data_IF_023855764818
#
_entry.id   IF_023855764818
#
_cell.length_a   1.000
_cell.length_b   1.000
_cell.length_c   1.000
_cell.angle_alpha   90.00
_cell.angle_beta   90.00
_cell.angle_gamma   90.00
#
_symmetry.space_group_name_H-M   'P 1'
#
loop_
_entity.id
_entity.type
_entity.pdbx_description
1 polymer ?
#
# COMPACT_ATOMS: atom_id res chain seq x y z
N UNK A 1 -52.91 7.03 0.64
CA UNK A 1 -52.37 7.21 2.20
C UNK A 1 -50.99 6.52 2.04
N UNK A 2 -49.84 7.68 2.42
CA UNK A 2 -48.23 7.08 2.48
C UNK A 2 -48.17 6.44 3.18
N UNK A 3 -47.38 5.05 3.56
CA UNK A 3 -46.65 4.64 4.73
C UNK A 3 -45.91 5.28 5.92
N UNK A 4 -46.16 5.37 7.37
CA UNK A 4 -44.99 5.93 7.96
C UNK A 4 -43.72 5.78 7.64
N UNK A 5 -43.22 4.80 7.13
CA UNK A 5 -41.71 4.86 6.59
C UNK A 5 -41.40 5.88 5.48
N UNK A 6 -42.52 6.01 4.38
CA UNK A 6 -42.32 7.16 3.27
C UNK A 6 -42.38 8.63 4.08
N UNK A 7 -43.48 8.99 5.31
CA UNK A 7 -43.49 10.06 5.48
C UNK A 7 -41.91 10.75 6.28
N UNK A 8 -41.70 9.57 6.96
CA UNK A 8 -40.05 9.81 7.56
C UNK A 8 -39.31 10.41 7.28
N UNK A 9 -39.04 9.79 5.53
CA UNK A 9 -37.97 10.03 4.46
C UNK A 9 -38.43 11.28 3.91
N UNK A 10 -39.50 11.68 3.55
CA UNK A 10 -40.37 12.94 3.33
C UNK A 10 -39.77 14.44 4.14
N UNK A 11 -39.59 14.14 6.21
CA UNK A 11 -39.57 14.86 6.57
C UNK A 11 -37.89 15.11 7.01
N UNK A 12 -37.17 14.39 6.26
CA UNK A 12 -35.76 14.69 6.55
C UNK A 12 -35.14 15.65 5.12
N UNK A 13 -35.68 15.76 4.31
CA UNK A 13 -35.53 16.80 3.31
C UNK A 13 -35.51 18.06 3.26
N UNK A 14 -36.62 18.29 4.22
CA UNK A 14 -37.03 19.86 4.31
C UNK A 14 -36.93 20.27 5.92
N UNK A 15 -35.94 20.67 6.22
CA UNK A 15 -35.24 20.85 7.29
C UNK A 15 -36.16 22.12 7.81
N UNK A 16 -36.58 21.54 9.08
CA UNK A 16 -37.01 22.88 9.88
C UNK A 16 -36.93 21.99 11.42
N UNK A 17 -36.35 21.23 11.67
CA UNK A 17 -36.32 20.34 13.56
C UNK A 17 -34.75 20.27 13.94
N UNK A 18 -34.31 21.17 14.47
CA UNK A 18 -33.00 21.54 14.80
C UNK A 18 -32.52 20.32 16.08
N UNK A 19 -33.76 20.47 16.75
CA UNK A 19 -33.55 19.24 18.19
C UNK A 19 -34.00 18.13 17.73
N UNK A 20 -34.96 17.39 17.17
CA UNK A 20 -35.46 15.95 16.44
C UNK A 20 -34.16 15.33 15.59
N UNK A 21 -33.59 16.20 14.68
CA UNK A 21 -32.67 15.66 14.13
C UNK A 21 -31.61 14.77 14.48
N UNK A 22 -31.21 15.73 15.46
CA UNK A 22 -29.55 16.08 16.13
C UNK A 22 -29.60 14.28 16.92
N UNK A 23 -30.79 13.35 17.66
CA UNK A 23 -30.48 12.18 17.81
C UNK A 23 -30.31 11.35 16.41
N UNK A 24 -31.26 11.10 15.22
CA UNK A 24 -31.26 10.65 14.18
C UNK A 24 -29.75 10.84 13.38
N UNK A 25 -29.39 11.92 13.62
CA UNK A 25 -28.16 12.20 12.91
C UNK A 25 -26.96 11.39 13.75
N UNK A 26 -26.84 11.36 15.16
CA UNK A 26 -26.17 10.46 15.48
C UNK A 26 -26.33 9.51 15.65
N UNK A 27 -27.47 8.69 15.76
CA UNK A 27 -28.09 7.34 15.36
C UNK A 27 -27.27 6.84 14.11
N UNK A 28 -27.35 7.34 12.67
CA UNK A 28 -26.76 7.49 11.46
C UNK A 28 -24.92 7.41 11.61
N UNK A 29 -24.56 8.04 12.45
CA UNK A 29 -23.05 8.31 12.54
C UNK A 29 -22.74 6.69 13.49
N UNK A 30 -23.35 7.00 14.31
CA UNK A 30 -22.98 5.48 15.09
C UNK A 30 -22.99 4.04 14.39
N UNK A 31 -24.11 4.42 13.53
CA UNK A 31 -24.18 2.91 12.76
C UNK A 31 -22.93 2.94 11.22
N UNK A 32 -22.48 3.94 10.83
CA UNK A 32 -21.59 4.36 10.49
C UNK A 32 -20.32 3.48 10.73
N UNK A 33 -19.99 4.42 12.26
CA UNK A 33 -18.73 3.58 12.95
C UNK A 33 -18.74 2.32 13.15
N UNK A 34 -20.25 1.79 13.67
CA UNK A 34 -19.98 0.43 14.04
C UNK A 34 -19.77 -0.49 12.68
N UNK A 35 -19.96 0.18 11.50
CA UNK A 35 -19.71 -0.48 9.99
C UNK A 35 -18.31 -0.55 9.80
N UNK A 36 -17.85 0.44 9.79
CA UNK A 36 -16.52 0.10 9.40
C UNK A 36 -15.31 -0.59 10.63
N UNK A 37 -16.04 -0.63 11.62
CA UNK A 37 -15.20 -1.13 13.01
C UNK A 37 -15.23 -2.75 12.78
N UNK A 38 -16.63 -3.04 12.12
CA UNK A 38 -17.12 -4.36 11.57
C UNK A 38 -15.64 -4.55 10.58
N UNK A 39 -15.84 -4.05 9.51
CA UNK A 39 -14.95 -4.06 8.18
C UNK A 39 -13.04 -4.25 8.53
N UNK A 40 -12.64 -3.55 9.61
CA UNK A 40 -11.89 -2.57 9.83
C UNK A 40 -11.27 -4.36 10.51
N UNK A 41 -12.26 -4.76 11.53
CA UNK A 41 -12.02 -6.13 11.98
C UNK A 41 -12.10 -7.53 10.99
N UNK A 42 -12.38 -7.82 9.92
CA UNK A 42 -12.24 -8.46 9.22
C UNK A 42 -10.92 -8.38 8.33
N UNK A 43 -10.64 -7.30 7.79
CA UNK A 43 -9.42 -7.24 7.22
C UNK A 43 -8.23 -7.44 8.08
N UNK A 44 -8.28 -6.87 9.66
CA UNK A 44 -7.43 -7.14 10.16
C UNK A 44 -6.96 -8.79 10.55
N UNK A 45 -7.94 -9.37 10.94
CA UNK A 45 -8.25 -10.38 11.22
C UNK A 45 -7.85 -11.67 10.02
N UNK A 46 -8.08 -11.01 9.36
CA UNK A 46 -8.06 -12.39 7.87
C UNK A 46 -6.28 -12.05 7.77
N UNK A 47 -5.94 -11.14 7.72
CA UNK A 47 -4.02 -11.08 7.66
C UNK A 47 -3.51 -11.56 8.94
N UNK A 48 -4.18 -12.21 9.73
CA UNK A 48 -3.38 -13.09 10.89
C UNK A 48 -3.63 -14.11 11.67
N UNK A 49 -3.42 -14.88 12.03
CA UNK A 49 -3.02 -16.43 12.15
C UNK A 49 -4.83 -16.47 13.23
N UNK A 50 -5.10 -17.87 13.13
CA UNK A 50 -6.41 -18.72 13.17
C UNK A 50 -6.52 -17.98 14.94
N UNK A 51 -5.44 -18.15 15.61
CA UNK A 51 -5.84 -18.02 17.04
C UNK A 51 -6.62 -16.55 17.61
N UNK A 52 -5.85 -15.67 16.18
CA UNK A 52 -6.83 -14.03 16.72
C UNK A 52 -8.49 -14.10 15.79
N UNK A 53 -8.89 -14.94 15.23
CA UNK A 53 -10.50 -15.61 14.18
C UNK A 53 -11.01 -15.34 15.41
N UNK A 54 -11.05 -16.13 16.68
CA UNK A 54 -11.88 -16.58 17.29
C UNK A 54 -12.04 -15.68 18.87
N UNK A 55 -11.09 -15.19 19.05
CA UNK A 55 -11.66 -13.95 19.79
C UNK A 55 -12.15 -12.85 20.06
N UNK A 56 -13.24 -12.72 21.10
CA UNK A 56 -13.75 -11.71 21.29
C UNK A 56 -13.19 -10.30 21.15
N UNK A 57 -12.74 -9.47 19.97
CA UNK A 57 -12.13 -8.48 20.36
C UNK A 57 -12.80 -6.99 20.50
N UNK A 58 -12.37 -6.59 21.56
CA UNK A 58 -12.81 -5.26 21.93
C UNK A 58 -12.43 -3.78 21.34
N UNK A 59 -13.01 -3.22 20.94
CA UNK A 59 -13.48 -1.70 20.22
C UNK A 59 -11.86 -1.43 20.24
N UNK A 60 -11.25 -0.89 21.14
CA UNK A 60 -9.83 -0.55 21.41
C UNK A 60 -8.92 -1.48 20.23
N UNK A 61 -9.08 -2.79 21.21
CA UNK A 61 -8.20 -3.60 20.89
C UNK A 61 -8.13 -3.52 19.04
N UNK A 62 -9.24 -3.42 18.56
CA UNK A 62 -9.59 -3.67 17.30
C UNK A 62 -8.95 -2.34 16.56
N UNK A 63 -9.18 -1.36 17.11
CA UNK A 63 -8.33 0.15 16.73
C UNK A 63 -6.63 0.03 16.72
N UNK A 64 -6.11 -0.89 17.74
CA UNK A 64 -4.56 -0.82 17.80
C UNK A 64 -4.20 -1.27 16.74
N UNK A 65 -4.97 -2.94 16.89
CA UNK A 65 -4.24 -4.32 15.66
C UNK A 65 -4.36 -3.20 14.56
N UNK A 66 -5.53 -2.39 13.99
CA UNK A 66 -5.48 -1.63 13.00
C UNK A 66 -4.24 -1.05 12.76
N UNK A 67 -4.09 -0.11 13.10
CA UNK A 67 -2.85 1.06 13.48
C UNK A 67 -1.64 0.48 13.51
N UNK A 68 -1.49 -0.54 14.29
CA UNK A 68 -0.16 -1.54 14.10
C UNK A 68 -0.34 -1.96 12.51
N UNK A 69 -0.93 -3.05 11.93
CA UNK A 69 -1.49 -3.13 11.02
C UNK A 69 -1.01 -2.41 9.73
N UNK A 70 -1.40 -1.25 9.71
CA UNK A 70 -1.11 0.16 8.66
C UNK A 70 0.40 0.21 9.32
N UNK A 71 0.99 0.44 9.73
CA UNK A 71 2.12 0.94 9.92
C UNK A 71 3.34 -0.39 9.45
N UNK A 72 2.96 -1.58 9.86
CA UNK A 72 3.75 -2.78 9.40
C UNK A 72 3.52 -2.83 7.58
N UNK A 73 2.71 -2.47 6.92
CA UNK A 73 2.30 -2.32 5.56
C UNK A 73 3.18 -1.21 4.99
N UNK A 74 3.08 0.12 5.30
CA UNK A 74 3.99 0.82 5.51
C UNK A 74 5.72 0.35 5.52
N UNK A 75 5.94 -0.11 6.06
CA UNK A 75 7.31 -0.59 6.69
C UNK A 75 7.69 -1.18 5.06
N UNK A 76 6.68 -1.91 4.95
CA UNK A 76 6.77 -3.33 3.92
C UNK A 76 6.99 -2.93 2.02
N UNK A 77 5.69 -1.89 2.34
CA UNK A 77 6.26 -0.87 0.99
C UNK A 77 7.69 -0.01 0.76
N UNK A 78 8.13 0.44 1.72
CA UNK A 78 9.57 1.60 2.07
C UNK A 78 10.78 0.24 2.18
N UNK A 79 10.06 -0.71 2.12
CA UNK A 79 11.45 -1.73 2.11
C UNK A 79 11.36 -1.98 0.39
N UNK A 80 9.74 -2.65 -0.21
CA UNK A 80 10.11 -2.85 -1.23
C UNK A 80 10.87 -1.87 -2.69
N UNK A 81 10.38 -0.88 -2.57
CA UNK A 81 10.91 0.54 -2.95
C UNK A 81 12.35 0.11 -2.96
N UNK A 82 12.84 0.38 -1.85
CA UNK A 82 14.55 0.40 -1.74
C UNK A 82 14.84 -0.47 -1.96
N UNK A 83 14.67 -1.90 -2.02
CA UNK A 83 14.92 -3.09 -2.85
C UNK A 83 15.04 -2.97 -4.57
N UNK A 84 13.49 -2.42 -4.96
CA UNK A 84 13.79 -2.06 -6.25
C UNK A 84 14.76 -1.46 -7.15
N UNK A 85 14.77 -0.07 -6.38
CA UNK A 85 15.97 0.67 -6.41
C UNK A 85 17.20 0.09 -6.23
N UNK A 86 17.80 -0.26 -5.21
CA UNK A 86 19.34 -1.07 -5.37
C UNK A 86 19.01 -2.22 -6.47
N UNK A 87 18.09 -2.80 -6.81
CA UNK A 87 18.18 -4.05 -7.85
C UNK A 87 18.06 -2.76 -9.14
N UNK A 88 17.94 -1.97 -9.22
CA UNK A 88 18.13 -0.65 -11.00
C UNK A 88 19.47 -0.70 -10.47
N UNK A 89 19.79 0.24 -9.58
CA UNK A 89 21.41 0.40 -9.36
C UNK A 89 22.20 -1.05 -9.90
N UNK A 90 22.02 -1.96 -9.12
CA UNK A 90 23.17 -3.06 -9.26
C UNK A 90 22.88 -3.33 -10.50
N UNK A 91 21.69 -3.54 -11.15
CA UNK A 91 21.81 -3.93 -12.80
C UNK A 91 22.73 -2.79 -13.55
N UNK A 92 22.76 -1.39 -13.45
CA UNK A 92 23.32 -0.32 -14.09
C UNK A 92 24.63 -0.96 -13.86
N UNK A 93 25.27 -1.03 -13.01
CA UNK A 93 26.23 -1.05 -12.27
C UNK A 93 27.23 -2.26 -13.24
N UNK A 94 26.53 -3.47 -13.07
CA UNK A 94 26.57 -4.75 -14.11
C UNK A 94 26.70 -4.29 -15.36
N UNK A 95 25.65 -4.18 -15.72
CA UNK A 95 25.86 -3.79 -17.60
C UNK A 95 26.94 -2.59 -17.75
N UNK A 96 27.53 -1.50 -17.09
CA UNK A 96 28.23 -0.62 -17.21
C UNK A 96 29.72 -1.26 -16.93
N UNK A 97 30.08 -2.13 -16.30
CA UNK A 97 31.45 -2.82 -16.21
C UNK A 97 31.57 -3.69 -17.08
N UNK A 98 30.28 -4.54 -18.08
CA UNK A 98 30.47 -5.12 -18.99
C UNK A 98 31.12 -4.51 -20.18
N UNK A 99 30.25 -3.25 -20.24
CA UNK A 99 30.69 -2.47 -21.45
C UNK A 99 32.05 -1.94 -21.18
N UNK A 100 32.59 -1.55 -20.18
CA UNK A 100 33.90 -0.98 -19.71
C UNK A 100 34.82 -2.72 -20.42
N UNK A 101 34.46 -3.49 -19.78
CA UNK A 101 35.31 -5.02 -20.17
C UNK A 101 35.54 -5.14 -21.34
N UNK A 102 34.53 -4.59 -22.36
CA UNK A 102 34.35 -4.81 -23.71
C UNK A 102 35.24 -3.76 -25.00
N UNK A 103 35.14 -2.47 -23.75
CA UNK A 103 35.73 -1.37 -24.86
C UNK A 103 37.34 -2.03 -24.16
N UNK A 104 37.40 -1.78 -23.15
CA UNK A 104 39.50 -2.55 -22.50
C UNK A 104 40.11 -3.91 -23.89
N UNK A 105 38.85 -4.64 -24.02
CA UNK A 105 39.44 -5.76 -25.44
C UNK A 105 39.41 -5.37 -26.43
N UNK A 106 38.36 -4.56 -27.07
CA UNK A 106 38.49 -3.91 -28.16
C UNK A 106 39.95 -2.94 -28.30
N UNK A 107 40.07 -2.30 -27.29
CA UNK A 107 41.17 -1.37 -27.76
C UNK A 107 42.57 -1.87 -27.54
N UNK A 108 42.61 -3.47 -26.39
CA UNK A 108 43.47 -4.13 -26.48
C UNK A 108 43.79 -4.91 -27.93
N UNK A 109 42.25 -5.38 -28.39
CA UNK A 109 42.73 -5.92 -29.65
C UNK A 109 43.22 -5.09 -30.48
N UNK A 110 43.12 -3.89 -31.28
CA UNK A 110 43.58 -2.97 -31.77
C UNK A 110 45.64 -2.66 -31.50
N UNK A 111 45.33 -2.39 -30.27
CA UNK A 111 47.26 -2.31 -29.91
C UNK A 111 48.30 -3.50 -30.71
N UNK A 112 47.25 -4.80 -30.30
CA UNK A 112 47.95 -6.12 -31.11
C UNK A 112 48.18 -6.06 -32.76
N UNK A 113 47.03 -5.66 -32.93
CA UNK A 113 46.94 -5.51 -34.79
C UNK A 113 47.95 -4.37 -34.89
N UNK A 114 48.31 -3.66 -34.62
CA UNK A 114 49.37 -2.33 -34.56
C UNK A 114 50.74 -2.80 -34.63
N UNK A 115 50.81 -4.02 -33.49
CA UNK A 115 52.61 -4.30 -33.82
C UNK A 115 53.31 -5.17 -34.72
N UNK A 116 52.05 -6.02 -35.42
CA UNK A 116 52.14 -6.94 -36.55
C UNK A 116 52.50 -6.47 -38.11
N UNK A 117 51.98 -4.78 -38.34
CA UNK A 117 52.43 -4.09 -39.57
C UNK A 117 53.57 -3.83 -38.92
N UNK A 118 54.39 -3.68 -38.55
CA UNK A 118 55.78 -2.49 -38.81
C UNK A 118 57.18 -3.78 -38.24
N UNK A 119 56.52 -5.10 -38.78
CA UNK A 119 57.25 -6.11 -39.07
C UNK A 119 57.52 -6.68 -40.45
N UNK A 120 57.31 -5.42 -41.14
CA UNK A 120 56.92 -5.87 -42.50
C UNK A 120 57.29 -4.83 -43.51
N UNK A 121 58.91 -4.29 -43.47
CA UNK A 121 59.30 -3.29 -44.35
C UNK A 121 61.09 -4.03 -44.55
#
# INVERSE_FOLDING_TARGET
MPTKRSQEFMDLKHGNDKKASKPLIEKRRRARINHSLAQLKTLVIDSKSESTRQTKLEKADILEMTVQHLREIKKRETAVTALDARYGKKKFEIGFMECVRQVELFLATLMDSNLTESKKV
#
